data_IF_377185683963
#
_entry.id   IF_377185683963
#
_cell.length_a   1.000
_cell.length_b   1.000
_cell.length_c   1.000
_cell.angle_alpha   90.00
_cell.angle_beta   90.00
_cell.angle_gamma   90.00
#
_symmetry.space_group_name_H-M   'P 1'
#
loop_
_entity.id
_entity.type
_entity.pdbx_description
1 polymer ?
#
# COMPACT_ATOMS: atom_id res chain seq x y z
N UNK A 1 7.88 6.49 17.94
CA UNK A 1 5.86 6.24 18.32
C UNK A 1 5.34 5.57 17.07
N UNK A 2 5.36 4.14 17.01
CA UNK A 2 4.80 3.56 15.96
C UNK A 2 3.37 3.66 16.45
N UNK A 3 1.97 4.82 16.08
CA UNK A 3 1.08 4.73 15.66
C UNK A 3 0.55 3.30 15.71
N UNK A 4 -0.60 2.99 15.97
CA UNK A 4 -1.03 2.17 15.58
C UNK A 4 -2.11 1.95 14.76
N UNK A 5 -2.11 1.66 13.49
CA UNK A 5 -2.88 1.92 12.22
C UNK A 5 -4.09 1.15 12.02
N UNK A 6 -4.89 1.56 12.00
CA UNK A 6 -6.10 1.01 11.52
C UNK A 6 -6.48 0.85 10.48
N UNK A 7 -7.04 -0.47 9.52
CA UNK A 7 -7.90 -0.85 8.60
C UNK A 7 -9.33 0.46 8.88
N UNK A 8 -9.62 0.84 7.56
CA UNK A 8 -10.60 1.96 7.60
C UNK A 8 -11.69 0.83 7.16
N UNK A 9 -13.07 0.95 7.89
CA UNK A 9 -13.96 -0.03 8.20
C UNK A 9 -14.67 -1.08 6.87
N UNK A 10 -14.75 -0.27 6.03
CA UNK A 10 -15.66 -1.14 4.58
C UNK A 10 -14.32 -1.76 3.61
N UNK A 11 -13.05 -1.51 4.10
CA UNK A 11 -11.70 -2.22 3.28
C UNK A 11 -12.47 -3.76 3.52
N UNK A 12 -12.45 -4.15 2.08
CA UNK A 12 -12.17 -6.18 1.96
C UNK A 12 -11.63 -6.35 2.94
N UNK A 13 -11.64 -7.77 3.41
CA UNK A 13 -10.79 -8.44 4.76
C UNK A 13 -9.61 -9.05 3.76
N UNK A 14 -8.76 -8.98 3.95
CA UNK A 14 -7.55 -9.13 3.67
C UNK A 14 -6.29 -8.43 3.89
N UNK A 15 -5.34 -8.81 3.20
CA UNK A 15 -3.89 -8.11 3.00
C UNK A 15 -3.72 -6.61 2.99
N UNK A 16 -4.36 -6.17 2.07
CA UNK A 16 -4.06 -4.85 1.34
C UNK A 16 -5.56 -4.04 1.72
N UNK A 17 -5.29 -2.66 2.42
CA UNK A 17 -5.84 -1.89 3.05
C UNK A 17 -5.55 -0.17 2.97
N UNK A 18 -6.18 0.49 3.08
CA UNK A 18 -7.06 2.07 3.37
C UNK A 18 -6.91 2.19 4.40
N UNK A 19 -5.51 2.86 5.23
CA UNK A 19 -5.64 3.44 6.53
C UNK A 19 -7.05 4.56 6.95
N UNK A 20 -7.35 3.90 8.14
CA UNK A 20 -8.74 5.11 8.41
C UNK A 20 -7.79 6.11 8.57
N UNK A 21 -8.80 7.57 8.62
CA UNK A 21 -8.41 8.70 8.42
C UNK A 21 -7.42 9.24 7.74
N UNK A 22 -6.38 8.32 7.35
CA UNK A 22 -5.22 8.76 6.10
C UNK A 22 -6.40 9.43 4.63
N UNK A 23 -6.76 8.68 4.60
CA UNK A 23 -7.31 9.27 2.98
C UNK A 23 -7.98 10.74 2.30
N UNK A 24 -7.50 11.26 1.87
CA UNK A 24 -7.70 12.58 1.03
C UNK A 24 -8.22 12.86 -0.33
N UNK A 25 -8.84 11.69 -0.14
CA UNK A 25 -9.86 11.61 -1.61
C UNK A 25 -9.11 12.16 -2.72
N UNK A 26 -7.79 11.77 -3.06
CA UNK A 26 -7.09 11.83 -4.53
C UNK A 26 -7.57 11.42 -5.43
N UNK A 27 -8.20 10.73 -6.01
CA UNK A 27 -8.61 9.75 -6.98
C UNK A 27 -7.96 8.93 -7.49
N UNK A 28 -6.64 8.64 -7.35
CA UNK A 28 -5.75 8.56 -7.88
C UNK A 28 -5.53 6.60 -8.09
N UNK A 29 -5.97 5.74 -6.64
CA UNK A 29 -5.95 4.46 -6.67
C UNK A 29 -6.84 4.17 -7.65
N UNK A 30 -8.21 4.79 -7.93
CA UNK A 30 -9.56 4.23 -8.63
C UNK A 30 -9.28 4.81 -10.25
N UNK A 31 -8.02 4.89 -10.23
CA UNK A 31 -7.86 5.21 -11.96
C UNK A 31 -6.84 4.21 -12.33
N UNK A 32 -6.08 3.45 -11.60
CA UNK A 32 -4.97 3.13 -11.94
C UNK A 32 -5.23 1.37 -11.56
N UNK A 33 -6.40 1.15 -10.59
CA UNK A 33 -6.94 -0.15 -10.54
C UNK A 33 -8.45 0.11 -10.16
N UNK A 34 -9.16 0.14 -10.87
CA UNK A 34 -10.54 0.31 -10.72
C UNK A 34 -11.64 -0.55 -10.05
N UNK A 35 -11.05 -1.94 -10.57
CA UNK A 35 -11.57 -3.20 -10.06
C UNK A 35 -11.32 -3.37 -8.36
N UNK A 36 -10.42 -2.77 -7.86
CA UNK A 36 -10.25 -2.99 -6.62
C UNK A 36 -10.44 -1.64 -5.29
N UNK A 37 -10.75 -0.87 -5.87
CA UNK A 37 -11.20 0.47 -5.15
C UNK A 37 -12.49 1.12 -5.27
N UNK A 38 -12.67 1.31 -4.28
CA UNK A 38 -14.30 2.17 -3.98
C UNK A 38 -14.46 3.27 -3.01
N UNK A 39 -15.40 4.24 -3.54
CA UNK A 39 -15.06 5.29 -2.52
C UNK A 39 -16.53 4.99 -1.74
N UNK A 40 -16.34 5.36 -0.10
CA UNK A 40 -17.57 5.24 0.81
C UNK A 40 -18.33 6.83 0.79
N UNK A 41 -20.04 6.77 1.37
CA UNK A 41 -20.56 7.81 1.13
C UNK A 41 -19.69 9.18 1.56
N UNK A 42 -18.92 9.37 2.74
CA UNK A 42 -18.27 10.69 3.24
C UNK A 42 -16.68 10.99 2.15
N UNK A 43 -16.65 9.96 0.98
CA UNK A 43 -15.46 10.02 0.13
C UNK A 43 -13.74 9.16 0.58
N UNK A 44 -13.77 8.49 1.47
CA UNK A 44 -12.58 7.93 1.95
C UNK A 44 -12.79 6.43 1.07
N UNK A 45 -11.72 6.77 0.20
CA UNK A 45 -11.29 5.54 -1.12
C UNK A 45 -11.28 4.00 0.10
N UNK A 46 -11.52 3.21 -0.43
CA UNK A 46 -11.36 1.78 0.56
C UNK A 46 -10.41 0.81 -0.42
N UNK A 47 -9.82 -0.44 -0.25
CA UNK A 47 -9.97 -1.37 -0.87
C UNK A 47 -11.29 -2.05 -1.35
N UNK A 48 -11.87 -2.11 -2.21
CA UNK A 48 -13.30 -2.97 -2.57
C UNK A 48 -13.40 -4.44 -2.48
N UNK A 49 -12.29 -5.12 -3.03
CA UNK A 49 -11.45 -6.09 -3.83
C UNK A 49 -10.42 -6.65 -2.98
N UNK A 50 -9.84 -7.92 -2.69
CA UNK A 50 -8.54 -8.10 -2.11
C UNK A 50 -8.58 -8.47 -4.20
N UNK A 51 -6.73 -8.06 -4.34
CA UNK A 51 -6.44 -8.98 -5.83
C UNK A 51 -5.87 -10.73 -5.84
N UNK A 52 -6.45 -10.93 -6.67
CA UNK A 52 -6.88 -12.34 -7.01
C UNK A 52 -5.88 -12.74 -7.93
N UNK A 53 -5.68 -12.58 -8.92
CA UNK A 53 -4.72 -13.19 -10.05
C UNK A 53 -3.40 -12.01 -9.80
N UNK A 54 -2.35 -12.08 -10.79
CA UNK A 54 -1.27 -11.35 -10.92
C UNK A 54 -1.48 -10.09 -11.78
N UNK A 55 -2.59 -10.00 -12.43
CA UNK A 55 -2.61 -8.89 -13.21
C UNK A 55 -3.31 -7.44 -11.89
N UNK A 56 -4.10 -8.20 -11.44
CA UNK A 56 -4.69 -7.27 -10.28
C UNK A 56 -3.76 -7.21 -9.17
N UNK A 57 -2.72 -8.06 -8.90
CA UNK A 57 -1.51 -8.02 -8.06
C UNK A 57 -0.71 -6.57 -8.47
N UNK A 58 -0.90 -6.29 -10.40
CA UNK A 58 0.24 -5.83 -10.80
C UNK A 58 -0.42 -4.27 -10.59
N UNK A 59 -1.72 -3.95 -10.34
CA UNK A 59 -2.60 -3.15 -10.60
C UNK A 59 -2.48 -2.69 -9.18
N UNK A 60 -2.53 -3.56 -7.91
CA UNK A 60 -2.79 -3.00 -6.27
C UNK A 60 -1.15 -2.17 -6.36
N UNK A 61 -0.17 -2.88 -6.80
CA UNK A 61 0.97 -2.44 -6.47
C UNK A 61 1.66 -1.07 -7.59
N UNK A 62 1.14 -1.02 -8.75
CA UNK A 62 0.83 0.60 -9.53
C UNK A 62 -0.05 1.33 -8.09
N UNK A 63 -1.06 0.99 -7.47
CA UNK A 63 -1.98 2.43 -6.64
C UNK A 63 -0.83 2.77 -5.54
N UNK A 64 0.15 1.83 -5.29
CA UNK A 64 0.94 2.49 -4.30
C UNK A 64 1.92 3.49 -4.74
N UNK A 65 2.26 3.02 -6.18
CA UNK A 65 3.37 3.88 -6.44
C UNK A 65 2.62 5.77 -6.85
N UNK A 66 1.30 5.62 -7.11
CA UNK A 66 0.50 6.97 -7.22
C UNK A 66 -0.28 7.31 -5.99
N UNK A 67 -0.31 6.74 -4.95
CA UNK A 67 -0.64 7.35 -4.20
C UNK A 67 -0.15 8.67 -3.18
N UNK A 68 -1.10 9.47 -2.45
CA UNK A 68 -0.53 10.96 -2.09
C UNK A 68 0.35 11.05 -0.83
N UNK A 69 0.13 10.00 -0.14
CA UNK A 69 0.60 10.44 1.25
C UNK A 69 0.46 9.23 1.64
N UNK A 70 1.13 7.59 1.49
CA UNK A 70 1.30 6.53 1.65
C UNK A 70 0.03 6.23 2.75
N UNK A 71 -1.17 6.16 2.18
CA UNK A 71 -2.77 5.62 3.13
C UNK A 71 -2.89 4.05 2.59
N UNK A 72 -2.71 3.67 1.30
CA UNK A 72 -2.52 2.22 1.07
C UNK A 72 -1.43 1.54 1.72
N UNK A 73 -1.85 0.55 2.52
CA UNK A 73 -0.99 -0.70 3.64
C UNK A 73 -0.80 -2.23 3.10
N UNK A 74 0.05 -2.92 3.56
CA UNK A 74 0.07 -4.38 3.32
C UNK A 74 0.39 -4.69 4.82
N UNK A 75 -0.85 -5.33 5.16
CA UNK A 75 -0.68 -6.75 6.38
C UNK A 75 -0.32 -7.88 6.36
N UNK A 76 0.46 -8.39 4.94
CA UNK A 76 -0.04 -10.16 4.58
C UNK A 76 1.68 -10.36 4.69
N UNK A 77 1.85 -11.44 4.86
CA UNK A 77 3.13 -12.32 5.05
C UNK A 77 3.81 -12.47 3.40
N UNK A 78 3.15 -12.38 2.47
CA UNK A 78 3.53 -12.82 1.45
C UNK A 78 4.78 -11.63 0.81
N UNK A 79 6.31 -12.59 1.12
CA UNK A 79 7.73 -11.66 1.00
C UNK A 79 7.58 -11.62 -0.82
N UNK A 80 7.00 -11.79 -1.39
CA UNK A 80 7.33 -11.19 -2.90
C UNK A 80 6.31 -9.95 -2.92
N UNK A 81 5.35 -9.84 -2.28
CA UNK A 81 4.30 -8.53 -2.29
C UNK A 81 5.82 -7.74 -1.69
N UNK A 82 6.05 -7.72 -0.75
CA UNK A 82 7.02 -6.73 0.32
C UNK A 82 7.81 -6.21 -0.33
N UNK A 83 8.56 -7.51 -1.10
CA UNK A 83 10.16 -7.24 -2.31
C UNK A 83 9.57 -6.39 -3.37
N UNK A 84 8.04 -6.35 -3.91
CA UNK A 84 8.08 -5.24 -4.87
C UNK A 84 7.57 -3.72 -4.70
N UNK A 85 6.70 -3.94 -3.17
CA UNK A 85 7.17 -2.98 -2.97
C UNK A 85 7.95 -1.88 -2.51
N UNK A 86 8.72 -2.53 -1.65
CA UNK A 86 10.42 -2.18 -1.68
C UNK A 86 11.07 -1.58 -2.60
N UNK A 87 10.99 -2.62 -4.11
CA UNK A 87 11.46 -1.78 -5.24
C UNK A 87 11.09 -0.76 -5.52
N UNK A 88 9.80 -0.57 -5.24
CA UNK A 88 9.14 1.12 -5.95
C UNK A 88 9.56 2.02 -4.88
N UNK A 89 9.91 1.57 -3.97
CA UNK A 89 10.09 2.80 -2.23
C UNK A 89 8.85 2.92 -1.38
N UNK A 90 7.95 1.49 -1.67
CA UNK A 90 7.12 1.97 -1.00
C UNK A 90 6.90 0.72 0.01
N UNK A 91 8.05 0.45 0.75
CA UNK A 91 8.81 -0.27 1.38
C UNK A 91 7.80 -0.26 2.95
N UNK A 92 7.71 1.16 3.34
CA UNK A 92 7.23 1.33 4.80
C UNK A 92 5.85 1.65 5.14
N UNK A 93 5.10 1.32 3.76
CA UNK A 93 3.58 0.64 3.96
C UNK A 93 3.31 -0.35 3.97
N UNK A 94 4.64 -0.86 3.94
CA UNK A 94 4.02 -2.63 4.55
C UNK A 94 4.41 -2.75 6.29
N UNK A 95 3.69 -3.15 6.99
CA UNK A 95 3.00 -3.17 8.53
C UNK A 95 4.30 -3.85 9.22
N UNK A 96 5.02 -5.27 8.44
CA UNK A 96 5.99 -5.58 9.08
C UNK A 96 6.48 -6.22 7.90
N UNK A 97 7.83 -5.68 8.41
CA UNK A 97 9.20 -6.10 7.61
C UNK A 97 9.99 -7.06 8.09
N UNK A 98 10.41 -8.34 7.38
CA UNK A 98 11.49 -9.25 8.31
C UNK A 98 12.82 -8.25 7.98
N UNK A 99 13.80 -8.77 9.27
CA UNK A 99 15.33 -7.97 9.23
C UNK A 99 16.09 -7.44 8.01
N UNK A 100 16.07 -8.96 7.31
CA UNK A 100 16.49 -8.42 5.73
C UNK A 100 15.85 -7.86 5.02
N UNK A 101 14.60 -7.71 4.51
CA UNK A 101 13.63 -6.68 3.93
C UNK A 101 13.45 -5.39 4.86
N UNK A 102 13.84 -5.19 6.41
CA UNK A 102 14.30 -3.70 6.56
C UNK A 102 15.19 -3.28 6.51
N UNK A 103 16.90 -4.00 6.30
CA UNK A 103 18.13 -3.59 5.48
C UNK A 103 17.43 -3.08 4.02
N UNK A 104 16.98 -4.35 3.25
CA UNK A 104 16.65 -3.77 1.63
C UNK A 104 15.94 -2.29 1.70
N UNK A 105 14.69 -2.35 2.37
CA UNK A 105 13.87 -1.00 2.06
C UNK A 105 15.20 -0.01 2.69
N UNK A 106 15.91 -0.23 3.65
CA UNK A 106 16.44 1.18 3.98
C UNK A 106 17.88 1.16 2.95
N UNK A 107 18.07 0.89 2.24
CA UNK A 107 19.48 0.72 1.46
C UNK A 107 18.47 1.12 -0.10
N UNK A 108 17.09 0.81 -0.44
CA UNK A 108 16.73 1.57 -1.29
C UNK A 108 16.27 2.75 -1.19
N UNK A 109 15.63 3.50 0.06
CA UNK A 109 15.60 4.74 0.30
C UNK A 109 16.74 5.33 0.07
N UNK A 110 17.83 4.91 0.69
CA UNK A 110 18.93 5.93 0.81
C UNK A 110 19.45 6.59 -0.38
N UNK A 111 19.25 5.03 -1.64
CA UNK A 111 19.71 5.28 -3.33
C UNK A 111 18.56 5.95 -3.94
N UNK A 112 17.37 6.40 -3.35
CA UNK A 112 16.63 7.24 -3.67
C UNK A 112 16.86 8.47 -3.71
N UNK A 113 16.94 8.77 -2.05
CA UNK A 113 17.56 10.13 -1.72
C UNK A 113 18.76 10.47 -1.89
N UNK A 114 19.71 9.58 -2.85
CA UNK A 114 21.13 10.57 -3.96
C UNK A 114 21.93 10.54 -2.27
N UNK A 115 21.60 9.51 -1.41
CA UNK A 115 22.77 9.72 -0.01
C UNK A 115 23.82 8.79 -0.35
N UNK A 116 24.23 7.94 -1.60
CA UNK A 116 24.67 6.77 -1.50
C UNK A 116 26.12 6.77 -2.78
#
# INVERSE_FOLDING_TARGET
>A
MTSTRFPFPENAPGAFYVEDGCCTSCGMPSKVAPGLFSYAKDGHCFVSKQPSNGKEIFQMIQAFEVQDIGCIRYKGANRVIKIKLIAIGEGDQCDQLEPDLQALNQEVQTDRLGLR
#
